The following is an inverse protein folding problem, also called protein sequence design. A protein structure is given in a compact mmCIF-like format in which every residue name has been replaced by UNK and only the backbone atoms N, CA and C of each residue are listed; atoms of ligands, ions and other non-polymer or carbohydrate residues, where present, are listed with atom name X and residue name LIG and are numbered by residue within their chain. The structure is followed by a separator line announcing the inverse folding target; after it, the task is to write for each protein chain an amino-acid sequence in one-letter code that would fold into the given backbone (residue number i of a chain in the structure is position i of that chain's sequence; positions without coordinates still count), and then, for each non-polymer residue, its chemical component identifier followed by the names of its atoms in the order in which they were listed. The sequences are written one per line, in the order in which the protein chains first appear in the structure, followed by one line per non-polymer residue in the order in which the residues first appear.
data_IF_276613201174
#
_entry.id   IF_276613201174
#
_cell.length_a   1.000
_cell.length_b   1.000
_cell.length_c   1.000
_cell.angle_alpha   90.00
_cell.angle_beta   90.00
_cell.angle_gamma   90.00
#
_symmetry.space_group_name_H-M   'P 1'
#
loop_
_entity.id
_entity.type
_entity.pdbx_description
1 polymer ?
#
# COMPACT_ATOMS: atom_id res chain seq x y z
N UNK A 1 13.44 5.02 7.56
CA UNK A 1 12.85 5.66 6.74
C UNK A 1 11.70 4.73 5.89
N UNK A 2 12.31 2.92 5.74
CA UNK A 2 11.50 2.44 5.00
C UNK A 2 10.53 1.88 5.38
N UNK A 3 10.09 1.60 6.43
CA UNK A 3 9.16 1.06 7.51
C UNK A 3 8.07 1.76 7.03
N UNK A 4 8.20 3.37 7.76
CA UNK A 4 6.71 4.36 6.92
C UNK A 4 5.88 3.99 5.85
N UNK A 5 6.55 3.85 5.06
CA UNK A 5 5.78 3.91 3.68
C UNK A 5 5.09 2.41 3.65
N UNK A 6 5.39 1.15 4.19
CA UNK A 6 4.44 0.37 4.10
C UNK A 6 3.05 0.37 5.21
N UNK A 7 3.44 0.57 6.34
CA UNK A 7 2.84 1.23 7.02
C UNK A 7 1.54 1.99 6.97
N UNK A 8 2.28 2.74 5.90
CA UNK A 8 0.70 3.73 4.89
C UNK A 8 -0.01 3.04 4.63
N UNK A 9 0.90 2.15 3.50
CA UNK A 9 -0.48 1.11 2.39
C UNK A 9 -1.34 0.57 3.41
N UNK A 10 -0.49 0.13 4.32
CA UNK A 10 -1.47 -0.93 5.36
C UNK A 10 -2.58 -0.14 5.97
N UNK A 11 -2.10 1.20 6.46
CA UNK A 11 -3.32 1.47 6.82
C UNK A 11 -4.06 2.00 5.63
N UNK A 12 -3.96 2.51 4.87
CA UNK A 12 -5.16 2.54 3.60
C UNK A 12 -6.08 1.30 3.40
N UNK A 13 -5.13 0.45 3.45
CA UNK A 13 -5.85 -0.89 2.92
C UNK A 13 -7.04 -1.14 4.48
N UNK A 14 -6.36 -0.99 5.49
CA UNK A 14 -7.45 -1.44 6.64
C UNK A 14 -8.26 -0.74 6.94
N UNK A 15 -8.65 0.52 6.43
CA UNK A 15 -9.28 1.71 6.57
C UNK A 15 -10.38 1.35 5.05
N UNK A 16 -10.42 0.11 4.22
CA UNK A 16 -11.37 -0.42 3.30
C UNK A 16 -10.87 0.65 1.60
N UNK A 17 -9.69 1.29 1.82
CA UNK A 17 -8.77 1.46 0.70
C UNK A 17 -8.57 0.74 -0.55
N UNK A 18 -8.99 0.73 -2.01
CA UNK A 18 -8.43 -0.34 -3.00
C UNK A 18 -7.30 0.41 -3.65
N UNK A 19 -6.37 -1.15 -4.15
CA UNK A 19 -4.87 -0.87 -4.75
C UNK A 19 -5.06 0.35 -5.59
N UNK A 20 -6.18 0.36 -6.58
CA UNK A 20 -6.33 1.42 -7.54
C UNK A 20 -6.28 2.99 -6.86
N UNK A 21 -6.94 3.07 -5.70
CA UNK A 21 -6.84 4.48 -5.46
C UNK A 21 -5.80 4.47 -3.84
N UNK A 22 -5.21 3.65 -4.16
CA UNK A 22 -3.60 3.74 -3.27
C UNK A 22 -2.61 3.79 -3.86
N UNK A 23 -2.70 3.46 -5.12
CA UNK A 23 -1.73 3.73 -6.41
C UNK A 23 -1.40 4.91 -6.44
N UNK A 24 -2.35 6.11 -7.21
CA UNK A 24 -2.08 7.41 -7.19
C UNK A 24 -1.44 8.52 -5.81
N UNK A 25 -1.63 7.92 -4.55
CA UNK A 25 -1.09 8.33 -3.47
C UNK A 25 0.23 8.22 -3.21
N UNK A 26 0.68 7.20 -3.54
CA UNK A 26 2.38 6.92 -3.44
C UNK A 26 3.19 6.44 -5.07
N UNK A 27 2.90 7.38 -5.73
CA UNK A 27 3.51 7.32 -7.60
C UNK A 27 4.99 6.44 -7.70
N UNK A 28 5.81 6.59 -6.48
CA UNK A 28 6.84 6.27 -5.60
C UNK A 28 6.83 4.57 -6.19
N UNK A 29 5.51 3.80 -5.62
CA UNK A 29 5.95 2.47 -5.35
C UNK A 29 4.74 1.95 -6.42
N UNK A 30 4.96 0.83 -7.34
CA UNK A 30 4.66 0.43 -8.21
C UNK A 30 3.01 -0.38 -7.90
N UNK A 31 2.01 -0.87 -8.22
CA UNK A 31 0.82 -1.15 -7.86
C UNK A 31 0.92 -2.65 -7.64
N UNK A 32 2.02 -2.79 -8.15
CA UNK A 32 2.43 -4.90 -8.37
C UNK A 32 3.05 -4.91 -6.66
N UNK A 33 4.08 -3.88 -5.96
CA UNK A 33 4.76 -3.83 -4.79
C UNK A 33 3.72 -3.61 -4.00
N UNK A 34 3.03 -2.70 -3.83
CA UNK A 34 1.28 -1.91 -3.03
C UNK A 34 0.63 -3.61 -2.57
N UNK A 35 0.21 -4.33 -3.65
CA UNK A 35 -0.51 -5.49 -3.72
C UNK A 35 0.38 -6.83 -2.98
N UNK A 36 1.85 -6.89 -3.31
CA UNK A 36 2.30 -7.88 -2.56
C UNK A 36 2.53 -7.44 -1.24
N UNK A 37 2.75 -5.97 -0.71
CA UNK A 37 2.56 -5.48 0.82
C UNK A 37 1.39 -6.13 1.50
N UNK A 38 0.33 -5.61 0.79
CA UNK A 38 -0.86 -6.40 1.06
C UNK A 38 -0.82 -7.73 1.43
N UNK A 39 -1.01 -8.26 0.29
CA UNK A 39 -1.01 -10.03 0.53
C UNK A 39 0.39 -10.76 1.53
N UNK A 40 1.24 -10.01 1.75
CA UNK A 40 2.18 -10.41 2.54
C UNK A 40 2.00 -10.12 4.15
N UNK A 41 0.92 -9.32 4.34
CA UNK A 41 0.41 -9.16 5.83
C UNK A 41 -1.55 -9.50 6.10
N UNK A 42 -1.60 -10.19 5.44
CA UNK A 42 -3.04 -11.33 5.19
C UNK A 42 -2.44 -12.13 5.29
#
# INVERSE_FOLDING_TARGET
MKQTMKDLILNWHHAGYTIDEIAPLIPQIPPDEIQAIITHQA
#
